data_IF_701370189496
#
_entry.id   IF_701370189496
#
_cell.length_a   1.000
_cell.length_b   1.000
_cell.length_c   1.000
_cell.angle_alpha   90.00
_cell.angle_beta   90.00
_cell.angle_gamma   90.00
#
_symmetry.space_group_name_H-M   'P 1'
#
loop_
_entity.id
_entity.type
_entity.pdbx_description
1 polymer ?
#
# COMPACT_ATOMS: atom_id res chain seq x y z
N UNK A 1 -2.71 -21.29 36.71
CA UNK A 1 -2.41 -20.65 36.26
C UNK A 1 -2.31 -20.23 34.69
N UNK A 2 -4.13 -20.18 34.76
CA UNK A 2 -4.20 -19.96 32.94
C UNK A 2 -3.33 -18.47 32.63
N UNK A 3 -2.41 -18.12 32.15
CA UNK A 3 -2.89 -17.23 31.08
C UNK A 3 -3.21 -16.94 29.73
N UNK A 4 -5.20 -16.86 30.04
CA UNK A 4 -5.90 -15.94 28.82
C UNK A 4 -5.08 -15.17 28.11
N UNK A 5 -4.00 -15.10 27.41
CA UNK A 5 -3.97 -14.77 26.18
C UNK A 5 -4.67 -14.25 25.02
N UNK A 6 -5.34 -13.85 25.01
CA UNK A 6 -5.93 -13.30 24.09
C UNK A 6 -4.78 -12.31 22.93
N UNK A 7 -5.04 -13.44 22.31
CA UNK A 7 -4.31 -13.39 20.99
C UNK A 7 -4.53 -12.19 20.02
N UNK A 8 -4.13 -11.41 20.37
CA UNK A 8 -3.86 -10.14 19.49
C UNK A 8 -3.99 -10.30 18.43
N UNK A 9 -4.65 -9.90 17.11
CA UNK A 9 -4.92 -10.16 16.08
C UNK A 9 -3.30 -9.59 15.31
N UNK A 10 -3.14 -10.14 15.21
CA UNK A 10 -1.28 -10.39 14.35
C UNK A 10 -1.62 -9.59 13.24
N UNK A 11 -1.08 -8.47 12.85
CA UNK A 11 -0.81 -7.51 11.27
C UNK A 11 -0.66 -8.41 10.18
N UNK A 12 -1.29 -8.45 9.20
CA UNK A 12 -1.53 -9.65 8.39
C UNK A 12 -1.55 -8.60 6.97
N UNK A 13 -0.33 -9.50 6.30
CA UNK A 13 -0.28 -8.92 4.57
C UNK A 13 -0.51 -9.53 4.10
N UNK A 14 -1.74 -9.47 3.28
CA UNK A 14 -2.01 -10.27 1.84
C UNK A 14 -1.38 -10.01 0.79
N UNK A 15 -0.55 -10.58 -0.06
CA UNK A 15 0.16 -10.11 -1.61
C UNK A 15 -0.18 -10.96 -2.56
N UNK A 16 -0.74 -10.28 -3.10
CA UNK A 16 -1.55 -10.80 -4.48
C UNK A 16 -0.17 -11.27 -5.33
N UNK A 17 -0.09 -12.35 -6.11
CA UNK A 17 1.22 -12.65 -7.12
C UNK A 17 0.47 -13.13 -8.03
N UNK A 18 1.21 -12.50 -9.35
CA UNK A 18 0.59 -13.03 -10.28
C UNK A 18 1.59 -13.08 -11.93
N UNK A 19 3.00 -12.55 -11.10
CA UNK A 19 3.76 -12.29 -12.04
C UNK A 19 5.32 -12.73 -11.57
N UNK A 20 5.87 -13.64 -12.50
CA UNK A 20 7.54 -13.95 -11.38
C UNK A 20 8.39 -13.01 -11.26
N UNK A 21 8.35 -11.98 -12.15
CA UNK A 21 9.11 -10.60 -12.22
C UNK A 21 8.85 -10.11 -11.03
N UNK A 22 8.29 -10.21 -10.28
CA UNK A 22 7.43 -9.05 -9.13
C UNK A 22 7.54 -9.70 -8.10
N UNK A 23 7.66 -10.87 -7.85
CA UNK A 23 8.04 -11.89 -6.44
C UNK A 23 8.77 -11.47 -5.45
N UNK A 24 10.38 -11.39 -5.71
CA UNK A 24 11.09 -10.35 -5.26
C UNK A 24 10.68 -9.12 -4.30
N UNK A 25 10.09 -8.56 -5.42
CA UNK A 25 9.98 -7.18 -4.69
C UNK A 25 8.99 -6.81 -4.17
N UNK A 26 7.65 -6.99 -4.74
CA UNK A 26 6.61 -7.43 -3.55
C UNK A 26 6.83 -8.29 -2.09
N UNK A 27 7.57 -8.98 -2.31
CA UNK A 27 7.98 -9.59 -0.96
C UNK A 27 8.65 -8.97 0.07
N UNK A 28 9.88 -8.12 -0.40
CA UNK A 28 10.66 -7.58 0.40
C UNK A 28 9.94 -5.84 0.87
N UNK A 29 9.06 -5.37 -0.01
CA UNK A 29 7.74 -4.21 0.48
C UNK A 29 7.03 -5.06 1.76
N UNK A 30 6.59 -5.88 1.57
CA UNK A 30 5.79 -6.58 2.27
C UNK A 30 6.24 -6.90 3.75
N UNK A 31 7.81 -7.61 3.22
CA UNK A 31 8.39 -8.57 4.60
C UNK A 31 8.75 -6.78 5.23
N UNK A 32 9.67 -6.01 5.04
CA UNK A 32 9.85 -4.66 5.50
C UNK A 32 8.63 -4.22 6.49
N UNK A 33 7.29 -3.66 5.86
CA UNK A 33 5.99 -3.55 6.55
C UNK A 33 5.53 -4.61 7.06
N UNK A 34 5.79 -5.70 7.34
CA UNK A 34 5.90 -6.66 8.28
C UNK A 34 6.25 -6.60 9.43
N UNK A 35 7.73 -6.64 8.91
CA UNK A 35 8.35 -6.12 10.32
C UNK A 35 8.33 -5.14 11.41
N UNK A 36 8.04 -3.94 10.53
CA UNK A 36 7.54 -2.90 11.29
C UNK A 36 6.44 -2.97 12.41
N UNK A 37 5.57 -3.88 11.91
CA UNK A 37 4.38 -4.42 12.97
C UNK A 37 4.22 -5.42 13.56
N UNK A 38 5.44 -6.36 13.70
CA UNK A 38 4.86 -7.32 14.13
C UNK A 38 4.67 -8.52 13.47
N UNK A 39 4.07 -8.41 12.19
CA UNK A 39 3.35 -9.07 10.98
C UNK A 39 3.87 -9.69 10.05
N UNK A 40 2.82 -10.77 9.74
CA UNK A 40 3.03 -11.74 8.95
C UNK A 40 2.74 -11.75 7.35
N UNK A 41 2.93 -12.43 6.75
CA UNK A 41 2.67 -12.51 5.20
C UNK A 41 1.88 -13.33 4.80
N UNK A 42 0.45 -13.27 3.67
CA UNK A 42 -0.13 -14.48 3.57
C UNK A 42 -0.21 -14.11 1.95
N UNK A 43 0.35 -15.17 1.10
CA UNK A 43 0.96 -14.83 -0.11
C UNK A 43 -0.77 -15.50 -0.88
N UNK A 44 -0.53 -14.76 -2.00
CA UNK A 44 -2.11 -15.85 -2.42
C UNK A 44 -1.78 -15.91 -3.98
N UNK A 45 -1.67 -17.05 -5.00
CA UNK A 45 -2.09 -17.01 -6.34
C UNK A 45 -3.22 -17.18 -6.96
N UNK A 46 -3.83 -16.47 -7.77
CA UNK A 46 -5.22 -17.49 -8.31
C UNK A 46 -4.83 -17.72 -9.66
N UNK A 47 -5.43 -19.09 -9.68
CA UNK A 47 -5.62 -19.35 -11.36
C UNK A 47 -7.07 -19.28 -11.24
N UNK A 48 -6.86 -18.54 -13.07
CA UNK A 48 -8.08 -17.35 -13.31
C UNK A 48 -8.82 -18.40 -14.51
N UNK A 49 -9.97 -18.56 -13.93
CA UNK A 49 -10.73 -19.76 -15.12
C UNK A 49 -12.06 -19.10 -15.41
N UNK A 50 -11.78 -18.57 -16.84
CA UNK A 50 -13.02 -17.80 -17.46
C UNK A 50 -13.92 -18.36 -17.46
N UNK A 51 -15.32 -18.10 -17.43
CA UNK A 51 -16.65 -18.89 -17.42
C UNK A 51 -17.07 -19.60 -18.59
N UNK A 52 -16.41 -18.75 -19.92
CA UNK A 52 -16.49 -19.59 -21.24
C UNK A 52 -15.44 -20.18 -21.38
N UNK A 53 -14.47 -20.52 -20.49
CA UNK A 53 -13.49 -21.85 -21.09
C UNK A 53 -14.23 -23.80 -20.87
N UNK A 54 -13.77 -24.46 -22.06
CA UNK A 54 -13.72 -25.63 -21.45
C UNK A 54 -13.15 -26.31 -19.92
N UNK A 55 -12.62 -25.40 -19.17
CA UNK A 55 -12.51 -25.51 -17.85
C UNK A 55 -13.39 -26.12 -16.54
N UNK A 56 -14.82 -25.69 -17.19
CA UNK A 56 -15.87 -25.56 -16.06
C UNK A 56 -15.83 -27.14 -16.45
N UNK A 57 -15.58 -28.29 -16.92
CA UNK A 57 -16.01 -29.68 -16.62
C UNK A 57 -15.01 -30.37 -15.85
N UNK A 58 -13.54 -29.35 -14.83
CA UNK A 58 -12.97 -30.16 -14.44
C UNK A 58 -13.55 -29.45 -12.69
N UNK A 59 -12.80 -30.04 -11.57
CA UNK A 59 -13.08 -29.29 -10.30
C UNK A 59 -11.70 -28.72 -9.90
N UNK A 60 -11.50 -27.72 -9.31
CA UNK A 60 -10.61 -27.00 -8.67
C UNK A 60 -9.49 -27.57 -8.05
N UNK A 61 -9.67 -29.21 -7.14
CA UNK A 61 -8.22 -29.95 -7.24
C UNK A 61 -7.94 -30.38 -8.54
N UNK A 62 -8.56 -30.87 -9.14
CA UNK A 62 -8.26 -31.09 -10.35
C UNK A 62 -7.22 -29.84 -11.44
N UNK A 63 -7.69 -28.87 -11.09
CA UNK A 63 -7.21 -27.62 -12.07
C UNK A 63 -5.52 -27.10 -11.18
N UNK A 64 -6.00 -26.76 -10.21
CA UNK A 64 -4.68 -27.20 -8.71
C UNK A 64 -3.47 -27.76 -9.26
N UNK A 65 -3.92 -28.95 -9.32
CA UNK A 65 -2.86 -30.09 -9.41
C UNK A 65 -2.66 -30.10 -10.83
N UNK A 66 -3.18 -29.91 -11.74
CA UNK A 66 -2.88 -30.28 -13.26
C UNK A 66 -2.40 -28.64 -14.21
N UNK A 67 -3.02 -27.39 -13.61
CA UNK A 67 -2.82 -26.33 -14.47
C UNK A 67 -2.40 -25.17 -13.98
N UNK A 68 -2.39 -25.36 -12.44
CA UNK A 68 -1.34 -24.39 -12.30
C UNK A 68 -0.21 -24.06 -11.67
N UNK A 69 0.55 -24.87 -12.60
CA UNK A 69 2.06 -24.92 -12.07
C UNK A 69 2.71 -23.70 -12.11
N UNK A 70 2.47 -22.99 -12.41
CA UNK A 70 3.02 -21.37 -12.72
C UNK A 70 2.61 -20.81 -11.63
N UNK A 71 1.28 -20.92 -11.10
CA UNK A 71 1.47 -20.16 -9.69
C UNK A 71 1.51 -20.72 -8.78
N UNK A 72 1.82 -22.36 -8.65
CA UNK A 72 2.52 -22.64 -7.79
C UNK A 72 4.10 -22.85 -7.34
N UNK A 73 4.69 -22.22 -8.49
CA UNK A 73 5.90 -21.52 -8.61
C UNK A 73 6.22 -20.35 -7.63
N UNK A 74 5.21 -19.46 -8.17
CA UNK A 74 5.22 -18.26 -7.87
C UNK A 74 5.26 -18.26 -6.54
N UNK A 75 4.48 -19.17 -5.83
CA UNK A 75 3.91 -19.31 -4.30
C UNK A 75 5.19 -20.37 -3.29
N UNK A 76 6.28 -21.01 -4.29
CA UNK A 76 7.15 -21.43 -3.54
C UNK A 76 8.05 -20.56 -3.53
N UNK A 77 8.22 -19.78 -5.21
CA UNK A 77 9.45 -18.57 -4.54
C UNK A 77 8.96 -17.74 -3.76
N UNK A 78 7.94 -17.26 -3.45
CA UNK A 78 7.56 -16.45 -2.17
C UNK A 78 8.11 -16.80 -1.02
N UNK A 79 7.71 -18.26 -0.65
CA UNK A 79 8.11 -18.82 0.74
C UNK A 79 9.97 -18.72 0.73
N UNK A 80 10.07 -19.32 -0.55
CA UNK A 80 11.68 -19.26 -0.15
C UNK A 80 12.50 -18.05 -0.01
N UNK A 81 11.67 -16.60 -0.42
CA UNK A 81 12.57 -15.48 -0.57
C UNK A 81 12.03 -14.37 1.07
N UNK A 82 11.31 -15.07 1.81
CA UNK A 82 10.17 -14.34 2.62
C UNK A 82 11.13 -13.95 3.94
N UNK A 83 11.56 -13.31 4.64
CA UNK A 83 12.64 -13.03 6.21
C UNK A 83 11.38 -13.22 7.06
N UNK A 84 9.76 -13.21 6.44
CA UNK A 84 9.20 -12.95 7.60
C UNK A 84 7.88 -13.95 7.82
N UNK A 85 6.98 -14.79 8.90
CA UNK A 85 6.72 -15.89 8.80
C UNK A 85 5.16 -15.38 7.51
N UNK A 86 5.32 -16.72 6.62
CA UNK A 86 4.43 -16.65 5.59
C UNK A 86 3.78 -18.26 5.32
N UNK A 87 2.36 -17.45 4.65
CA UNK A 87 1.60 -18.81 4.52
C UNK A 87 1.08 -18.27 3.39
N UNK A 88 1.07 -19.57 2.06
CA UNK A 88 0.98 -19.82 1.27
C UNK A 88 -0.79 -20.26 0.60
N UNK A 89 -1.75 -19.53 -0.41
CA UNK A 89 -2.76 -19.83 -0.79
C UNK A 89 -3.12 -19.85 -2.12
N UNK A 90 -3.33 -21.10 -2.53
CA UNK A 90 -3.56 -21.37 -4.33
C UNK A 90 -5.22 -21.22 -4.65
N UNK A 91 -5.50 -19.92 -5.04
CA UNK A 91 -7.18 -20.07 -5.27
C UNK A 91 -7.59 -20.34 -6.86
N UNK A 92 -8.39 -20.96 -7.05
CA UNK A 92 -9.20 -21.34 -8.75
C UNK A 92 -10.67 -20.49 -8.49
N UNK A 93 -10.22 -19.54 -9.37
CA UNK A 93 -11.54 -18.95 -9.49
C UNK A 93 -11.72 -17.83 -10.89
N UNK A 94 -13.04 -17.85 -11.48
CA UNK A 94 -13.59 -16.83 -12.70
C UNK A 94 -13.78 -15.43 -12.80
N UNK A 95 -13.33 -15.03 -11.12
CA UNK A 95 -13.36 -13.85 -10.78
C UNK A 95 -12.27 -13.18 -9.72
N UNK A 96 -11.33 -12.78 -10.53
CA UNK A 96 -10.13 -12.59 -9.74
C UNK A 96 -9.90 -11.42 -8.66
N UNK A 97 -10.62 -10.01 -8.84
CA UNK A 97 -11.01 -9.23 -7.94
C UNK A 97 -11.80 -10.22 -6.21
N UNK A 98 -12.76 -10.73 -6.67
CA UNK A 98 -14.05 -11.62 -5.88
C UNK A 98 -12.85 -12.62 -5.03
N UNK A 99 -11.80 -13.09 -5.51
CA UNK A 99 -11.21 -14.29 -4.96
C UNK A 99 -9.92 -13.47 -3.99
N UNK A 100 -9.77 -12.43 -4.52
CA UNK A 100 -8.77 -11.76 -3.85
C UNK A 100 -9.47 -10.74 -2.31
N UNK A 101 -10.84 -10.63 -2.67
CA UNK A 101 -11.26 -9.87 -1.47
C UNK A 101 -11.89 -11.17 -0.42
N UNK A 102 -12.15 -12.48 -1.22
CA UNK A 102 -12.60 -13.58 -0.05
C UNK A 102 -11.30 -14.18 0.58
N UNK A 103 -10.21 -14.03 0.10
CA UNK A 103 -9.03 -14.03 1.10
C UNK A 103 -8.68 -12.98 1.97
N UNK A 104 -8.38 -11.86 1.57
CA UNK A 104 -8.75 -10.79 2.38
C UNK A 104 -9.59 -10.79 3.76
N UNK A 105 -11.11 -10.62 3.42
CA UNK A 105 -11.94 -11.07 4.67
C UNK A 105 -11.68 -12.55 5.42
N UNK A 106 -11.43 -13.83 4.90
CA UNK A 106 -10.90 -14.88 5.74
C UNK A 106 -9.65 -14.83 6.60
N UNK A 107 -8.81 -14.08 6.18
CA UNK A 107 -7.72 -13.80 7.11
C UNK A 107 -7.33 -12.52 8.10
N UNK A 108 -8.60 -11.75 7.61
CA UNK A 108 -8.68 -10.42 8.15
C UNK A 108 -7.57 -9.35 8.07
N UNK A 109 -7.32 -9.13 6.98
CA UNK A 109 -5.91 -8.70 6.41
C UNK A 109 -5.61 -7.09 6.75
N UNK A 110 -4.86 -6.70 7.27
CA UNK A 110 -4.96 -5.43 7.48
C UNK A 110 -4.49 -4.51 6.14
N UNK A 111 -4.04 -5.15 5.46
CA UNK A 111 -2.86 -4.63 4.24
C UNK A 111 -3.02 -5.96 2.85
N UNK A 112 -3.44 -5.36 1.66
CA UNK A 112 -3.62 -6.18 0.27
C UNK A 112 -2.64 -5.43 -0.08
N UNK A 113 -1.59 -5.70 -0.74
CA UNK A 113 -0.24 -5.38 -1.64
C UNK A 113 -0.73 -5.85 -2.90
N UNK A 114 -0.33 -5.29 -4.19
CA UNK A 114 -0.77 -5.80 -5.40
C UNK A 114 0.89 -5.21 -6.43
N UNK A 115 0.93 -6.29 -7.15
CA UNK A 115 2.11 -5.18 -8.23
C UNK A 115 1.02 -5.35 -9.20
N UNK A 116 1.64 -3.81 -9.99
CA UNK A 116 1.23 -3.46 -11.62
C UNK A 116 2.05 -3.23 -12.31
N UNK A 117 1.24 -3.52 -13.93
CA UNK A 117 2.24 -3.61 -14.74
C UNK A 117 1.45 -2.70 -15.92
N UNK A 118 2.12 -2.00 -16.77
CA UNK A 118 1.56 -0.90 -17.84
C UNK A 118 0.97 -1.58 -19.23
N UNK A 119 0.84 -3.14 -18.59
CA UNK A 119 -0.40 -4.15 -20.15
C UNK A 119 -1.39 -3.40 -20.58
N UNK A 120 -1.44 -3.05 -22.24
CA UNK A 120 -2.60 -2.57 -22.96
C UNK A 120 -4.00 -2.12 -22.22
N UNK A 121 -4.06 -1.07 -21.98
CA UNK A 121 -5.33 -0.43 -21.33
C UNK A 121 -6.34 -0.68 -22.32
N UNK A 122 -7.36 -1.55 -21.68
CA UNK A 122 -8.48 -1.81 -22.61
C UNK A 122 -9.02 -0.33 -22.36
N UNK A 123 -9.99 0.11 -23.03
CA UNK A 123 -10.63 1.75 -22.99
C UNK A 123 -11.04 1.87 -21.56
N UNK A 124 -11.34 1.18 -20.92
CA UNK A 124 -12.14 1.31 -19.49
C UNK A 124 -11.32 0.98 -18.07
N UNK A 125 -10.12 0.47 -18.41
CA UNK A 125 -9.16 0.27 -17.44
C UNK A 125 -7.63 0.98 -17.24
N UNK A 126 -7.50 1.46 -16.07
CA UNK A 126 -6.03 2.42 -15.92
C UNK A 126 -5.26 1.71 -14.79
N UNK A 127 -5.42 0.79 -14.42
CA UNK A 127 -3.96 -0.24 -13.56
C UNK A 127 -4.41 -1.32 -14.35
N UNK A 128 -5.23 -1.93 -15.02
CA UNK A 128 -5.82 -3.18 -15.34
C UNK A 128 -7.06 -3.68 -14.40
N UNK A 129 -7.60 -4.70 -14.90
CA UNK A 129 -9.31 -5.72 -14.40
C UNK A 129 -9.36 -6.12 -12.96
N UNK A 130 -7.90 -6.40 -12.80
CA UNK A 130 -7.61 -7.02 -11.13
C UNK A 130 -7.51 -5.94 -10.29
N UNK A 131 -6.61 -5.20 -10.26
CA UNK A 131 -5.99 -3.73 -9.73
C UNK A 131 -7.65 -2.70 -9.43
N UNK A 132 -8.04 -2.40 -10.61
CA UNK A 132 -9.07 -1.05 -10.68
C UNK A 132 -10.24 -1.61 -9.73
N UNK A 133 -11.00 -2.65 -10.04
CA UNK A 133 -12.56 -2.96 -8.99
C UNK A 133 -11.71 -2.96 -7.59
N UNK A 134 -10.91 -3.10 -6.95
CA UNK A 134 -10.27 -3.95 -5.88
C UNK A 134 -9.79 -1.98 -5.10
N UNK A 135 -9.42 -1.63 -5.74
CA UNK A 135 -9.12 0.03 -5.58
C UNK A 135 -9.98 0.74 -5.33
N UNK A 136 -11.37 0.53 -6.31
CA UNK A 136 -12.41 1.31 -6.34
C UNK A 136 -13.24 0.97 -4.75
N UNK A 137 -13.42 -0.20 -4.20
CA UNK A 137 -13.97 -0.75 -3.00
C UNK A 137 -12.91 -1.14 -2.13
N UNK A 138 -12.11 -0.47 -1.54
CA UNK A 138 -10.58 -1.41 -0.86
C UNK A 138 -11.24 -2.11 0.59
N UNK A 139 -11.05 -3.50 0.09
CA UNK A 139 -11.59 -4.15 1.09
C UNK A 139 -11.15 -4.13 2.39
N UNK A 140 -9.57 -3.79 2.19
CA UNK A 140 -8.28 -3.53 3.02
C UNK A 140 -7.63 -2.27 2.82
N UNK A 141 -6.74 -1.51 3.87
CA UNK A 141 -5.62 -0.65 3.37
C UNK A 141 -5.08 -1.33 2.36
N UNK A 142 -4.74 -0.47 0.91
CA UNK A 142 -4.61 -1.39 -0.48
C UNK A 142 -3.27 -0.71 -0.72
N UNK A 143 -2.15 -1.37 -1.22
CA UNK A 143 -1.15 -0.70 -1.60
C UNK A 143 -0.78 -1.54 -2.95
N UNK A 144 -0.44 -0.51 -4.07
CA UNK A 144 0.01 -1.19 -5.21
C UNK A 144 1.21 -0.69 -5.57
N UNK A 145 2.21 -1.57 -6.16
CA UNK A 145 3.21 -1.04 -6.62
C UNK A 145 3.76 -1.67 -7.86
N UNK A 146 4.53 -0.54 -8.46
CA UNK A 146 4.52 -0.46 -10.00
C UNK A 146 6.49 -0.83 -9.71
N UNK A 147 6.81 -2.10 -10.64
CA UNK A 147 7.72 -1.98 -11.00
C UNK A 147 8.66 -1.20 -11.66
N UNK A 148 9.96 -0.86 -11.16
CA UNK A 148 11.02 0.14 -11.96
C UNK A 148 12.27 -0.74 -11.91
N UNK A 149 13.25 -0.25 -12.57
CA UNK A 149 15.22 -0.72 -11.96
C UNK A 149 15.03 -0.36 -10.56
N UNK A 150 15.49 -1.45 -9.99
CA UNK A 150 16.07 -1.46 -8.56
C UNK A 150 17.08 -2.57 -8.64
N UNK A 151 18.36 -1.76 -8.96
CA UNK A 151 19.42 -2.75 -8.15
C UNK A 151 20.15 -2.24 -6.98
N UNK A 152 20.06 -3.26 -6.40
CA UNK A 152 20.81 -3.14 -4.97
C UNK A 152 20.32 -3.05 -3.53
N UNK A 153 19.44 -2.65 -3.66
CA UNK A 153 18.40 -2.06 -2.36
C UNK A 153 17.68 -0.73 -2.08
N UNK A 154 17.60 -0.24 -1.56
CA UNK A 154 16.34 0.87 -1.52
C UNK A 154 17.56 2.19 -0.66
N UNK A 155 18.09 3.21 -0.87
CA UNK A 155 18.97 4.14 -0.35
C UNK A 155 18.20 5.24 -0.06
N UNK A 156 17.13 5.65 -0.99
CA UNK A 156 16.48 6.89 -0.91
C UNK A 156 15.41 6.62 -1.27
N UNK A 157 13.91 7.23 -0.46
CA UNK A 157 12.61 7.30 -0.64
C UNK A 157 12.48 8.64 -0.98
N UNK A 158 11.77 9.11 -1.70
CA UNK A 158 10.85 10.00 -2.07
C UNK A 158 9.22 10.36 -1.37
N UNK A 159 8.77 11.00 -0.59
CA UNK A 159 7.36 10.68 -0.02
C UNK A 159 7.09 12.19 -0.70
N UNK A 160 5.89 12.08 -2.07
CA UNK A 160 5.27 13.35 -2.15
C UNK A 160 4.24 13.38 -1.60
N UNK A 161 3.94 14.78 -1.15
CA UNK A 161 2.64 14.83 0.35
C UNK A 161 1.84 16.15 0.11
N UNK A 162 0.54 15.72 -0.42
CA UNK A 162 -0.40 16.99 -0.57
C UNK A 162 -1.27 16.91 0.94
N UNK A 163 -0.64 15.99 1.85
CA UNK A 163 -1.57 15.64 2.81
C UNK A 163 -2.76 14.77 2.54
N UNK A 164 -4.47 14.54 3.26
CA UNK A 164 -5.06 13.99 3.07
C UNK A 164 -5.14 12.48 3.65
N UNK A 165 -6.24 11.87 3.58
CA UNK A 165 -6.62 10.70 3.68
C UNK A 165 -5.62 9.55 3.57
N UNK A 166 -5.07 9.62 2.47
CA UNK A 166 -4.26 8.25 1.99
C UNK A 166 -2.10 8.74 2.77
N UNK A 167 -2.27 10.03 3.45
CA UNK A 167 -0.70 10.05 3.55
C UNK A 167 -0.42 9.51 4.84
N UNK A 168 -1.34 9.16 5.54
CA UNK A 168 -0.76 7.79 6.66
C UNK A 168 -0.12 6.56 6.77
N UNK A 169 -0.73 5.97 5.56
CA UNK A 169 -0.52 5.02 5.33
C UNK A 169 0.78 5.32 4.15
N UNK A 170 1.01 6.54 3.59
CA UNK A 170 2.08 5.81 2.38
C UNK A 170 3.22 6.68 3.07
N UNK A 171 3.31 7.35 4.15
CA UNK A 171 4.43 7.61 5.25
C UNK A 171 4.67 6.46 6.04
N UNK A 172 3.70 5.42 6.40
CA UNK A 172 4.16 4.26 7.10
C UNK A 172 4.95 2.87 6.53
N UNK A 173 4.39 2.89 5.31
CA UNK A 173 5.11 1.94 4.19
C UNK A 173 6.56 2.60 3.86
N UNK A 174 6.43 3.85 3.63
CA UNK A 174 7.79 4.29 3.53
C UNK A 174 8.72 4.71 4.60
N UNK A 175 8.46 4.53 5.64
CA UNK A 175 9.43 4.29 6.82
C UNK A 175 9.52 3.28 7.02
N UNK A 176 8.64 1.81 6.56
CA UNK A 176 8.88 0.67 6.80
C UNK A 176 10.16 0.07 5.93
N UNK A 177 10.18 0.50 4.90
CA UNK A 177 11.11 0.39 3.90
C UNK A 177 12.37 1.45 3.74
N UNK A 178 12.42 2.31 4.80
CA UNK A 178 13.56 3.22 4.83
C UNK A 178 14.12 2.51 5.98
N UNK A 179 13.13 2.06 7.11
CA UNK A 179 14.29 1.47 8.35
C UNK A 179 14.73 0.69 7.97
N UNK A 180 14.10 -0.38 7.52
CA UNK A 180 15.27 -1.80 7.18
C UNK A 180 16.04 -1.95 6.59
N UNK A 181 15.97 -0.49 5.40
CA UNK A 181 17.11 -0.35 4.40
C UNK A 181 18.40 0.51 4.78
N UNK A 182 17.86 0.93 5.62
CA UNK A 182 19.00 1.82 6.39
C UNK A 182 18.33 3.34 5.61
N UNK A 183 17.22 3.56 4.77
CA UNK A 183 17.47 4.66 3.62
C UNK A 183 17.33 6.24 4.34
N UNK A 184 17.39 7.40 3.65
CA UNK A 184 16.97 8.65 3.66
C UNK A 184 15.28 8.35 3.24
N UNK A 185 14.45 9.35 3.87
CA UNK A 185 13.01 9.55 3.34
C UNK A 185 13.69 10.98 3.33
N UNK A 186 12.80 11.64 1.90
CA UNK A 186 12.76 12.98 1.43
C UNK A 186 11.21 13.40 1.39
N UNK A 187 10.33 14.43 1.94
CA UNK A 187 9.49 14.47 2.11
C UNK A 187 9.31 15.70 1.07
N UNK A 188 8.18 15.47 0.43
CA UNK A 188 8.24 16.57 -0.86
C UNK A 188 6.88 17.20 -1.23
N UNK A 189 6.94 18.76 -0.95
CA UNK A 189 5.50 19.20 -1.85
C UNK A 189 6.12 19.67 -2.84
N UNK A 190 5.13 20.26 -3.87
CA UNK A 190 5.32 21.30 -4.56
C UNK A 190 4.24 21.88 -4.65
N UNK A 191 4.65 23.04 -5.43
CA UNK A 191 4.60 24.51 -5.31
C UNK A 191 3.95 24.24 -6.89
N UNK A 192 2.68 24.91 -7.22
CA UNK A 192 2.26 24.56 -8.44
C UNK A 192 1.90 26.02 -8.77
N UNK A 193 1.61 26.66 -9.97
CA UNK A 193 1.45 28.50 -10.45
C UNK A 193 2.84 29.58 -10.04
N UNK A 194 2.23 30.37 -10.73
CA UNK A 194 2.82 31.77 -10.24
C UNK A 194 2.12 32.70 -9.56
N UNK A 195 2.75 34.00 -8.87
CA UNK A 195 2.08 34.92 -8.32
C UNK A 195 1.65 34.51 -6.79
N UNK A 196 0.78 35.48 -6.57
CA UNK A 196 -0.61 35.60 -5.27
C UNK A 196 -0.86 33.87 -5.15
N UNK A 197 -0.82 33.22 -6.16
CA UNK A 197 -1.91 32.04 -5.80
C UNK A 197 -0.56 31.21 -5.42
N UNK A 198 0.52 30.97 -5.66
CA UNK A 198 1.72 29.88 -4.97
C UNK A 198 1.43 30.76 -3.38
N UNK A 199 1.81 29.55 -2.84
CA UNK A 199 1.57 29.26 -0.90
C UNK A 199 2.54 28.36 -0.49
N UNK A 200 4.05 28.93 -0.95
CA UNK A 200 4.83 28.30 -0.42
C UNK A 200 4.67 27.75 1.14
N UNK A 201 4.12 28.77 1.78
CA UNK A 201 3.92 28.38 3.27
C UNK A 201 3.48 27.24 3.68
N UNK A 202 1.93 26.95 3.01
CA UNK A 202 1.23 25.49 2.84
C UNK A 202 1.81 24.52 2.53
N UNK A 203 2.64 24.68 1.46
CA UNK A 203 3.60 23.30 1.32
C UNK A 203 4.71 23.37 2.04
N UNK A 204 5.39 24.40 2.87
CA UNK A 204 5.96 23.76 4.17
C UNK A 204 5.55 23.43 5.57
N UNK A 205 4.45 23.83 5.33
CA UNK A 205 3.38 23.07 6.41
C UNK A 205 3.15 22.10 6.41
N UNK A 206 2.39 21.45 4.79
CA UNK A 206 2.32 20.14 4.96
C UNK A 206 3.62 19.37 4.85
N UNK A 207 5.08 19.33 4.39
CA UNK A 207 6.10 18.73 4.49
C UNK A 207 6.55 18.71 6.04
N UNK A 208 6.25 19.58 6.46
CA UNK A 208 6.71 19.54 8.27
C UNK A 208 5.60 18.47 8.96
N UNK A 209 4.40 18.73 8.39
CA UNK A 209 3.56 17.53 9.22
C UNK A 209 3.66 15.95 8.72
N UNK A 210 3.82 16.20 7.67
CA UNK A 210 4.40 14.62 6.95
C UNK A 210 5.84 13.98 7.64
N UNK A 211 6.56 14.96 7.63
CA UNK A 211 8.09 14.53 8.15
C UNK A 211 8.16 14.13 9.60
N UNK A 212 7.12 14.78 10.09
CA UNK A 212 6.68 14.25 11.65
C UNK A 212 6.42 12.56 11.86
N UNK A 213 5.40 12.22 10.89
CA UNK A 213 5.66 10.94 10.50
C UNK A 213 6.48 9.83 10.96
N UNK A 214 8.05 10.22 10.85
CA UNK A 214 9.17 9.76 10.61
C UNK A 214 10.05 10.15 11.09
N UNK A 215 9.71 9.48 12.96
CA UNK A 215 10.35 9.52 13.91
C UNK A 215 11.92 8.86 13.92
N UNK A 216 11.70 7.70 13.42
CA UNK A 216 12.81 6.78 13.69
C UNK A 216 13.65 6.84 12.41
N UNK A 217 13.50 7.64 11.00
CA UNK A 217 14.52 7.44 10.33
C UNK A 217 14.96 8.74 10.03
N UNK A 218 16.26 8.91 9.08
CA UNK A 218 16.49 10.26 8.98
C UNK A 218 15.47 11.13 7.59
N UNK A 219 15.18 12.38 7.77
CA UNK A 219 14.17 13.11 6.76
C UNK A 219 15.01 14.31 6.33
N UNK A 220 14.55 14.64 5.02
CA UNK A 220 14.94 15.41 4.15
C UNK A 220 13.80 16.27 3.76
N UNK A 221 13.74 17.44 4.16
CA UNK A 221 12.11 18.11 3.97
C UNK A 221 12.70 19.29 2.41
N UNK A 222 11.93 18.90 1.66
CA UNK A 222 12.01 19.49 -0.11
C UNK A 222 10.60 20.05 -0.32
N UNK A 223 10.91 21.77 -0.71
CA UNK A 223 9.46 22.32 -1.51
C UNK A 223 10.39 22.78 -2.49
N UNK A 224 9.35 22.38 -3.78
CA UNK A 224 10.01 23.35 -5.22
C UNK A 224 8.56 23.43 -5.92
N UNK A 225 9.41 24.65 -6.79
CA UNK A 225 8.13 25.05 -7.84
C UNK A 225 8.21 24.31 -8.81
N UNK A 226 6.57 24.26 -9.55
CA UNK A 226 6.83 23.26 -10.51
C UNK A 226 5.52 23.74 -11.99
N UNK A 227 5.32 23.24 -12.89
CA UNK A 227 4.29 23.96 -13.40
C UNK A 227 3.32 23.41 -13.68
N UNK A 228 3.27 21.79 -12.64
CA UNK A 228 2.64 20.92 -12.23
C UNK A 228 3.08 20.19 -11.07
N UNK A 229 2.26 19.52 -10.17
CA UNK A 229 2.48 18.69 -9.14
C UNK A 229 3.31 17.24 -9.82
N UNK A 230 3.00 16.48 -10.84
CA UNK A 230 3.21 15.55 -11.08
C UNK A 230 5.07 15.69 -11.90
N UNK A 231 5.06 16.87 -12.77
CA UNK A 231 6.44 17.19 -13.49
C UNK A 231 7.58 17.42 -12.23
N UNK A 232 7.00 18.30 -10.68
CA UNK A 232 7.79 18.41 -10.01
C UNK A 232 8.25 17.22 -9.34
N UNK A 233 7.48 16.19 -9.27
CA UNK A 233 7.41 14.53 -8.54
C UNK A 233 8.66 14.11 -9.31
N UNK A 234 8.42 13.87 -10.77
CA UNK A 234 8.76 13.71 -11.62
C UNK A 234 11.22 13.66 -11.80
N UNK A 235 10.60 15.50 -11.65
CA UNK A 235 12.15 16.02 -11.66
C UNK A 235 12.81 15.27 -10.27
N UNK A 236 12.43 15.69 -9.37
CA UNK A 236 13.02 15.14 -8.00
C UNK A 236 12.97 13.64 -7.86
N UNK A 237 12.23 12.42 -8.61
CA UNK A 237 12.41 11.07 -8.53
C UNK A 237 13.66 10.58 -8.99
N UNK A 238 14.42 11.03 -10.08
CA UNK A 238 14.97 10.79 -10.52
C UNK A 238 16.58 10.45 -9.86
N UNK A 239 16.39 11.09 -8.72
CA UNK A 239 17.46 11.01 -7.74
C UNK A 239 17.11 10.20 -6.31
N UNK A 240 16.17 9.13 -6.80
CA UNK A 240 15.57 8.26 -6.16
C UNK A 240 15.22 7.25 -6.21
N UNK A 241 15.18 6.14 -5.20
CA UNK A 241 15.20 4.41 -5.69
C UNK A 241 14.00 4.28 -5.01
N UNK A 242 12.72 5.05 -4.22
CA UNK A 242 11.62 4.52 -4.36
C UNK A 242 10.40 6.16 -4.62
N UNK A 243 9.56 5.66 -5.07
CA UNK A 243 9.01 6.96 -4.71
C UNK A 243 7.72 5.94 -4.12
N UNK A 244 7.07 7.10 -2.74
CA UNK A 244 5.80 6.41 -2.08
C UNK A 244 4.74 7.19 -2.25
N UNK A 245 3.80 6.99 -2.65
CA UNK A 245 2.77 8.01 -2.99
C UNK A 245 0.83 8.03 -1.86
N UNK A 246 0.26 8.22 -1.03
CA UNK A 246 -0.91 8.31 -1.17
C UNK A 246 -1.88 9.06 -2.39
N UNK A 247 -2.71 7.87 -2.48
CA UNK A 247 -3.76 7.84 -3.77
C UNK A 247 -4.62 9.67 -3.79
N UNK A 248 -4.80 9.51 -4.49
CA UNK A 248 -5.56 11.06 -4.53
C UNK A 248 -6.96 11.24 -4.56
N UNK A 249 -7.75 11.61 -4.14
CA UNK A 249 -9.10 11.75 -3.96
C UNK A 249 -9.91 12.81 -4.79
N UNK A 250 -9.52 13.60 -5.61
CA UNK A 250 -10.36 14.19 -6.05
C UNK A 250 -10.86 13.66 -7.24
N UNK A 251 -12.20 13.92 -7.89
CA UNK A 251 -13.23 13.54 -8.81
C UNK A 251 -14.26 13.80 -8.47
N UNK A 252 -15.28 14.72 -8.65
CA UNK A 252 -16.82 15.30 -8.52
C UNK A 252 -17.37 14.54 -8.61
N UNK A 253 -17.32 13.73 -10.23
CA UNK A 253 -18.63 12.80 -10.68
C UNK A 253 -18.47 11.47 -10.73
N UNK A 254 -16.80 10.80 -10.80
CA UNK A 254 -16.46 9.62 -10.40
C UNK A 254 -15.23 9.78 -10.13
N UNK A 255 -15.03 9.53 -8.42
CA UNK A 255 -13.34 9.65 -7.59
C UNK A 255 -12.45 8.59 -8.44
N UNK A 256 -11.50 9.11 -8.72
CA UNK A 256 -10.55 8.55 -9.45
C UNK A 256 -9.91 7.64 -9.07
N UNK A 257 -9.19 6.36 -8.98
CA UNK A 257 -9.16 4.82 -8.88
C UNK A 257 -7.86 5.58 -7.59
N UNK A 258 -6.65 6.25 -8.55
CA UNK A 258 -5.59 6.61 -7.89
C UNK A 258 -4.82 8.15 -7.80
N UNK A 259 -5.88 8.79 -8.18
CA UNK A 259 -5.63 10.08 -9.01
C UNK A 259 -4.86 10.62 -10.06
N UNK A 260 -4.99 12.00 -10.62
CA UNK A 260 -4.07 12.26 -11.27
C UNK A 260 -2.48 12.13 -11.61
N UNK A 261 -2.40 12.90 -10.46
CA UNK A 261 -0.88 12.91 -10.01
C UNK A 261 0.13 11.62 -10.01
N UNK A 262 -0.86 10.35 -9.12
CA UNK A 262 -0.16 9.74 -8.99
C UNK A 262 -0.27 8.51 -9.88
N UNK A 263 -1.04 8.93 -10.50
CA UNK A 263 -1.17 7.89 -12.35
C UNK A 263 0.11 8.41 -13.39
N UNK A 264 -0.08 9.85 -13.19
CA UNK A 264 1.32 10.43 -14.30
C UNK A 264 2.14 9.84 -13.74
N UNK A 265 2.68 10.11 -12.24
CA UNK A 265 3.80 9.82 -11.64
C UNK A 265 4.05 8.16 -11.77
N UNK A 266 3.23 7.14 -11.63
CA UNK A 266 3.33 5.94 -11.73
C UNK A 266 4.01 5.50 -13.01
N UNK A 267 3.08 6.24 -14.00
CA UNK A 267 3.73 5.94 -15.47
C UNK A 267 4.77 6.09 -16.11
N UNK A 268 5.08 7.11 -15.74
CA UNK A 268 6.82 7.81 -16.23
C UNK A 268 7.32 8.35 -15.67
N UNK A 269 7.75 7.82 -14.19
CA UNK A 269 9.09 7.59 -13.49
C UNK A 269 9.91 6.42 -13.72
N UNK A 270 10.65 6.52 -13.60
CA UNK A 270 12.14 5.45 -14.29
C UNK A 270 12.21 4.47 -12.72
N UNK A 271 12.38 5.11 -11.71
CA UNK A 271 12.50 4.39 -10.29
C UNK A 271 10.99 3.99 -9.85
N UNK A 272 10.57 2.47 -9.06
CA UNK A 272 9.87 2.10 -8.78
C UNK A 272 8.75 3.01 -7.89
N UNK A 273 7.34 2.77 -7.95
CA UNK A 273 6.16 3.79 -7.34
C UNK A 273 5.40 2.80 -6.71
N UNK A 274 5.71 3.22 -5.07
CA UNK A 274 4.19 2.47 -4.41
C UNK A 274 3.44 3.54 -3.86
N UNK A 275 2.10 3.17 -4.45
CA UNK A 275 0.58 4.16 -4.26
C UNK A 275 0.27 3.21 -2.87
N UNK A 276 -0.36 3.79 -1.85
CA UNK A 276 -0.66 3.65 -0.77
C UNK A 276 -2.54 4.14 -1.11
N UNK A 277 -3.69 3.52 -0.71
CA UNK A 277 -4.79 3.21 -0.69
C UNK A 277 -5.77 3.06 0.63
N UNK A 278 -5.70 3.84 1.57
CA UNK A 278 -6.61 3.69 3.03
C UNK A 278 -8.29 3.47 2.69
N UNK A 279 -8.87 2.22 3.18
CA UNK A 279 -9.66 1.91 3.27
C UNK A 279 -10.72 2.79 3.89
N UNK A 280 -11.78 3.60 3.01
CA UNK A 280 -12.61 4.43 4.12
C UNK A 280 -13.37 3.73 4.91
N UNK A 281 -12.72 4.07 5.84
CA UNK A 281 -13.51 3.48 6.86
C UNK A 281 -15.28 4.55 6.83
N UNK A 282 -16.05 4.04 7.55
CA UNK A 282 -17.49 4.52 7.80
C UNK A 282 -17.66 5.90 8.63
N UNK A 283 -18.20 6.56 8.25
CA UNK A 283 -18.09 8.00 9.28
C UNK A 283 -18.46 7.84 10.71
N UNK A 284 -19.39 6.81 10.53
CA UNK A 284 -19.83 5.69 11.93
C UNK A 284 -18.26 5.19 12.65
N UNK A 285 -17.53 4.60 12.21
CA UNK A 285 -16.02 4.27 12.60
C UNK A 285 -15.31 5.26 13.35
N UNK A 286 -14.92 6.14 12.48
CA UNK A 286 -14.39 7.89 12.71
C UNK A 286 -14.93 8.32 14.24
N UNK A 287 -16.11 8.35 14.08
CA UNK A 287 -16.71 8.83 14.79
C UNK A 287 -17.08 8.36 16.52
N UNK A 288 -17.17 6.85 16.30
CA UNK A 288 -16.38 5.45 17.43
C UNK A 288 -15.25 5.98 17.97
N UNK A 289 -14.34 5.90 17.34
CA UNK A 289 -12.87 5.86 18.09
C UNK A 289 -12.72 6.99 18.45
N UNK A 290 -13.33 8.36 17.79
CA UNK A 290 -13.02 9.56 18.57
C UNK A 290 -14.21 9.65 19.76
N UNK A 291 -14.75 8.92 20.30
CA UNK A 291 -16.04 8.83 21.35
C UNK A 291 -15.03 8.02 21.99
N UNK A 292 -14.21 6.67 21.75
CA UNK A 292 -13.75 5.88 22.41
C UNK A 292 -12.72 6.32 23.25
N UNK A 293 -11.67 7.34 22.14
CA UNK A 293 -10.69 8.05 22.97
C UNK A 293 -10.94 9.06 23.39
N UNK A 294 -11.96 9.42 23.68
CA UNK A 294 -12.75 10.47 24.87
C UNK A 294 -12.64 9.71 25.91
N UNK A 295 -13.63 8.69 25.91
CA UNK A 295 -13.65 7.48 27.02
C UNK A 295 -12.32 7.03 28.06
N UNK A 296 -11.64 6.86 27.15
CA UNK A 296 -10.34 6.85 27.70
C UNK A 296 -9.36 7.69 28.70
N UNK A 297 -9.84 9.18 28.46
CA UNK A 297 -9.12 10.12 28.77
C UNK A 297 -9.81 10.66 30.08
N UNK A 298 -11.29 10.09 30.50
CA UNK A 298 -11.81 10.57 30.82
C UNK A 298 -12.39 9.25 32.23
N UNK A 299 -11.80 8.07 32.25
CA UNK A 299 -11.46 6.79 33.25
C UNK A 299 -10.35 6.76 33.98
N UNK A 300 -9.00 7.52 33.20
CA UNK A 300 -7.82 8.06 33.82
C UNK A 300 -7.58 8.49 35.20
N UNK A 301 -8.47 9.31 35.49
CA UNK A 301 -8.62 10.40 36.40
C UNK A 301 -9.48 9.60 37.58
N UNK A 302 -9.00 9.11 38.46
CA UNK A 302 -9.29 8.82 39.81
C UNK A 302 -8.84 7.81 40.73
N UNK A 303 -7.42 8.35 41.38
CA UNK A 303 -6.91 7.41 41.98
C UNK A 303 -6.17 8.49 42.45
N UNK A 304 -6.12 8.78 43.85
CA UNK A 304 -5.34 9.37 45.04
C UNK A 304 -4.39 10.34 45.19
N UNK A 305 -5.54 11.43 46.38
CA UNK A 305 -4.46 12.43 46.75
C UNK A 305 -5.46 12.47 47.87
N UNK A 306 -5.07 11.76 49.28
CA UNK A 306 -5.12 11.98 50.89
C UNK A 306 -3.70 11.95 50.66
N UNK A 307 -3.74 13.54 52.08
CA UNK A 307 -3.12 13.98 52.77
C UNK A 307 -2.93 14.17 53.67
N UNK A 308 -1.39 13.51 54.29
CA UNK A 308 -0.85 14.05 55.97
C UNK A 308 -0.87 12.70 56.96
#
# INVERSE_FOLDING_TARGET
MEGDGTAGEQYTIVVALSNPAAVEQLLRSASDLATRHDGRIHAIAIEHKPVNSPFLMFSDEHISAEYAEESTQLLERAEDVSEVPITTDLRVDSNVPSAIRGVVDQVDANVLLMGWRERASTADAILGSSVDPILRRPPCDVLVERMGTVADGVETVLVPTVGGPHAGLASDVAAAVAAMNGATVTVLSVVTGEGPMADPDAARRKVRRTAAQFPDVPVEQRVVNAPDSAAGILEVAVDHDLVVLGATGTGLVRPPVIGSVADTVARESDCPVLIAKRRAESRLERLFERVGSISDRLTGSSGGTRRR
#
